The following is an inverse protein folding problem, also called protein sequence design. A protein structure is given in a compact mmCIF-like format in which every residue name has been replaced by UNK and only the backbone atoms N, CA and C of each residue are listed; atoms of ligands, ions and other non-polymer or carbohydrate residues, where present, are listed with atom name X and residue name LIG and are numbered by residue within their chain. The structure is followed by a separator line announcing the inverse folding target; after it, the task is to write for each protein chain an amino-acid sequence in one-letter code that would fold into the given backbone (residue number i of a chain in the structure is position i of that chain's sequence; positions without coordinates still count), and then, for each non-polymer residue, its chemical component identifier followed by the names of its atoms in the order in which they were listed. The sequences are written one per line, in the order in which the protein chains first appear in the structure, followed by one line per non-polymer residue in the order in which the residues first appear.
data_IF_481462392111
#
_entry.id   IF_481462392111
#
_cell.length_a   1.000
_cell.length_b   1.000
_cell.length_c   1.000
_cell.angle_alpha   90.00
_cell.angle_beta   90.00
_cell.angle_gamma   90.00
#
_symmetry.space_group_name_H-M   'P 1'
#
loop_
_entity.id
_entity.type
_entity.pdbx_description
1 polymer ?
#
# COMPACT_ATOMS: atom_id res chain seq x y z
N UNK A 1 8.80 54.83 -30.62
CA UNK A 1 8.35 53.68 -31.53
C UNK A 1 8.28 52.58 -30.25
N UNK A 2 7.34 51.97 -30.31
CA UNK A 2 7.36 50.31 -29.48
C UNK A 2 7.90 49.69 -29.66
N UNK A 3 8.41 49.34 -29.06
CA UNK A 3 8.39 47.18 -29.23
C UNK A 3 8.62 47.06 -27.87
N UNK A 4 7.27 45.64 -27.72
CA UNK A 4 6.76 44.97 -26.65
C UNK A 4 7.39 44.00 -26.46
N UNK A 5 6.64 43.13 -25.14
CA UNK A 5 7.66 41.57 -24.63
C UNK A 5 7.31 40.73 -25.57
N UNK A 6 8.26 39.53 -25.44
CA UNK A 6 7.32 38.22 -25.30
C UNK A 6 8.54 37.30 -24.67
N UNK A 7 8.82 37.26 -23.05
CA UNK A 7 9.85 36.25 -22.55
C UNK A 7 8.98 34.60 -22.59
N UNK A 8 9.59 33.84 -23.57
CA UNK A 8 9.24 32.63 -23.72
C UNK A 8 9.85 31.90 -22.95
N UNK A 9 9.44 31.27 -21.87
CA UNK A 9 9.67 30.13 -20.78
C UNK A 9 9.83 28.80 -21.83
N UNK A 10 10.70 28.06 -21.70
CA UNK A 10 11.13 26.63 -22.26
C UNK A 10 10.96 26.07 -20.81
N UNK A 11 9.73 25.37 -21.26
CA UNK A 11 9.22 23.98 -20.21
C UNK A 11 9.92 22.83 -21.01
N UNK A 12 10.38 21.94 -19.85
CA UNK A 12 11.50 20.67 -20.58
C UNK A 12 10.05 19.72 -21.16
N UNK A 13 10.53 19.01 -22.08
CA UNK A 13 9.58 18.12 -22.89
C UNK A 13 8.43 17.24 -22.06
N UNK A 14 7.98 16.90 -22.22
CA UNK A 14 7.20 15.93 -21.76
C UNK A 14 7.71 14.84 -21.92
N UNK A 15 7.91 13.44 -21.11
CA UNK A 15 8.51 12.52 -21.34
C UNK A 15 7.33 11.83 -21.64
N UNK A 16 7.40 11.31 -22.77
CA UNK A 16 6.26 9.98 -23.57
C UNK A 16 6.35 8.96 -22.39
N UNK A 17 5.85 8.60 -21.06
CA UNK A 17 5.44 7.29 -20.65
C UNK A 17 5.43 6.20 -21.69
N UNK A 18 6.19 5.85 -22.25
CA UNK A 18 6.57 4.29 -22.65
C UNK A 18 8.05 4.22 -22.53
N UNK A 19 7.91 4.50 -20.84
CA UNK A 19 9.19 3.75 -20.04
C UNK A 19 8.94 1.75 -20.44
N UNK A 20 9.31 1.34 -21.22
CA UNK A 20 9.55 -0.03 -21.49
C UNK A 20 10.19 -0.30 -19.43
N UNK A 21 9.42 -0.88 -18.56
CA UNK A 21 9.72 -1.11 -17.39
C UNK A 21 10.90 -2.40 -17.35
N UNK A 22 12.22 -1.83 -17.61
CA UNK A 22 13.21 -3.19 -17.02
C UNK A 22 12.54 -3.29 -15.63
N UNK A 23 12.65 -4.81 -15.79
CA UNK A 23 12.62 -5.54 -14.74
C UNK A 23 13.62 -5.17 -13.56
N UNK A 24 13.47 -4.16 -12.93
CA UNK A 24 14.55 -4.23 -11.56
C UNK A 24 15.03 -5.35 -11.34
N UNK A 25 16.18 -5.78 -10.89
CA UNK A 25 16.56 -6.90 -10.40
C UNK A 25 16.61 -7.05 -8.94
N UNK A 26 16.31 -5.92 -8.20
CA UNK A 26 15.97 -6.37 -7.01
C UNK A 26 15.17 -7.54 -6.90
N UNK A 27 15.93 -8.39 -5.95
CA UNK A 27 15.15 -9.69 -5.60
C UNK A 27 13.27 -9.33 -4.56
N UNK A 28 13.54 -8.18 -4.00
CA UNK A 28 12.45 -7.43 -3.32
C UNK A 28 11.56 -7.20 -4.59
N UNK A 29 11.86 -6.93 -5.80
CA UNK A 29 10.56 -6.32 -6.55
C UNK A 29 9.66 -6.83 -7.42
N UNK A 30 8.67 -7.43 -6.52
CA UNK A 30 7.24 -7.34 -6.80
C UNK A 30 6.25 -6.35 -6.70
N UNK A 31 5.56 -6.80 -7.68
CA UNK A 31 4.14 -5.71 -7.67
C UNK A 31 3.01 -6.75 -6.81
N UNK A 32 2.57 -5.54 -5.90
CA UNK A 32 1.56 -5.95 -5.26
C UNK A 32 0.18 -5.63 -6.05
N UNK A 33 -0.99 -6.92 -6.18
CA UNK A 33 -1.90 -6.83 -7.08
C UNK A 33 -3.52 -6.88 -6.58
N UNK A 34 -3.53 -7.13 -5.17
CA UNK A 34 -4.27 -7.98 -4.65
C UNK A 34 -4.02 -7.26 -3.60
N UNK A 35 -5.19 -6.46 -2.86
CA UNK A 35 -5.26 -5.85 -1.45
C UNK A 35 -6.67 -6.69 -0.70
N UNK A 36 -6.11 -6.81 0.64
CA UNK A 36 -7.19 -6.99 1.35
C UNK A 36 -7.03 -6.20 2.87
N UNK A 37 -8.38 -5.44 2.74
CA UNK A 37 -7.97 -4.43 4.03
C UNK A 37 -8.95 -5.56 5.65
N UNK A 38 -8.31 -5.22 6.58
CA UNK A 38 -8.82 -5.87 7.66
C UNK A 38 -9.11 -4.18 8.77
N UNK A 39 -9.86 -4.71 9.69
CA UNK A 39 -10.24 -4.06 11.17
C UNK A 39 -9.56 -4.27 12.07
N UNK A 40 -9.23 -3.79 13.41
CA UNK A 40 -9.98 -3.89 14.59
C UNK A 40 -10.34 -2.62 15.27
N UNK A 41 -10.18 -2.48 16.43
CA UNK A 41 -11.12 -1.12 16.67
C UNK A 41 -10.28 0.21 16.67
N UNK A 42 -9.15 -0.51 16.80
CA UNK A 42 -8.04 0.85 16.95
C UNK A 42 -7.06 1.10 15.79
N UNK A 43 -6.68 -0.07 14.92
CA UNK A 43 -6.06 -0.23 13.59
C UNK A 43 -6.51 -1.08 12.33
N UNK A 44 -6.13 -0.50 11.26
CA UNK A 44 -6.34 -0.52 9.95
C UNK A 44 -5.21 -1.52 9.58
N UNK A 45 -5.35 -3.04 9.00
CA UNK A 45 -4.31 -3.81 8.33
C UNK A 45 -4.47 -4.03 6.73
N UNK A 46 -3.68 -3.43 5.77
CA UNK A 46 -3.63 -3.38 4.64
C UNK A 46 -3.00 -4.67 4.19
N UNK A 47 -3.08 -5.56 3.60
CA UNK A 47 -2.63 -7.39 3.28
C UNK A 47 -2.67 -6.70 1.81
N UNK A 48 -1.37 -6.32 1.33
CA UNK A 48 -1.10 -6.77 0.26
C UNK A 48 -0.36 -7.94 -0.82
N UNK A 49 -1.42 -8.42 -1.40
CA UNK A 49 -0.20 -10.01 -2.16
C UNK A 49 0.37 -9.56 -3.68
N UNK A 50 0.87 -10.53 -4.18
CA UNK A 50 1.46 -10.42 -5.57
C UNK A 50 0.26 -10.99 -6.20
N UNK A 51 0.53 -11.05 -7.83
CA UNK A 51 -0.44 -11.81 -8.56
C UNK A 51 -1.05 -13.09 -8.43
N UNK A 52 -0.08 -13.99 -7.91
CA UNK A 52 0.15 -15.70 -7.84
C UNK A 52 -0.43 -15.40 -5.83
N UNK A 53 -0.20 -14.78 -5.49
CA UNK A 53 -0.85 -14.69 -3.56
C UNK A 53 0.18 -15.72 -3.07
N UNK A 54 1.80 -15.59 -3.65
CA UNK A 54 2.79 -15.97 -3.05
C UNK A 54 3.62 -15.32 -2.07
N UNK A 55 2.92 -14.29 -2.19
CA UNK A 55 4.45 -13.28 -0.89
C UNK A 55 3.20 -11.96 -0.75
N UNK A 56 3.57 -11.52 0.34
CA UNK A 56 2.13 -10.67 1.49
C UNK A 56 2.74 -9.87 2.18
N UNK A 57 2.47 -8.55 2.12
CA UNK A 57 2.85 -7.28 3.20
C UNK A 57 1.67 -6.31 3.93
N UNK A 58 2.29 -6.52 4.77
CA UNK A 58 1.35 -5.59 5.79
C UNK A 58 1.63 -4.18 5.66
N UNK A 59 0.42 -3.35 5.87
CA UNK A 59 0.67 -1.89 6.27
C UNK A 59 -0.63 -1.77 7.58
N UNK A 60 0.00 -0.90 8.44
CA UNK A 60 -0.55 -1.30 9.56
C UNK A 60 -1.16 0.84 9.41
N UNK A 61 -2.35 0.85 9.81
CA UNK A 61 -2.84 2.13 9.85
C UNK A 61 -3.19 2.67 11.04
N UNK A 62 -2.57 3.19 12.44
CA UNK A 62 -3.46 4.11 13.54
C UNK A 62 -4.97 4.38 13.16
N UNK A 63 -5.81 4.55 13.71
CA UNK A 63 -7.02 4.81 13.87
C UNK A 63 -7.42 5.76 15.04
N UNK A 64 -6.49 5.30 16.07
CA UNK A 64 -7.18 6.42 17.34
C UNK A 64 -6.94 7.70 16.75
N UNK A 65 -6.27 8.55 16.91
CA UNK A 65 -6.51 9.90 16.83
C UNK A 65 -6.74 10.14 15.06
N UNK A 66 -8.18 11.04 15.66
CA UNK A 66 -8.32 11.23 14.07
C UNK A 66 -7.91 12.60 13.13
N UNK A 67 -6.94 13.38 13.84
CA UNK A 67 -6.17 14.07 13.52
C UNK A 67 -4.52 13.82 12.63
N UNK A 68 -4.46 13.14 13.16
CA UNK A 68 -2.91 12.05 13.18
C UNK A 68 -2.56 10.98 12.15
N UNK A 69 -2.47 10.94 10.82
CA UNK A 69 -2.44 9.81 10.42
C UNK A 69 -0.26 9.14 10.55
N UNK A 70 -0.72 8.17 11.92
CA UNK A 70 0.14 7.19 11.76
C UNK A 70 0.46 6.09 11.22
N UNK A 71 1.07 5.92 9.95
CA UNK A 71 1.40 4.17 9.58
C UNK A 71 2.76 3.63 9.54
N UNK A 72 2.51 2.39 9.18
CA UNK A 72 3.59 1.85 9.81
C UNK A 72 3.59 0.73 8.66
N UNK A 73 4.52 0.63 7.74
CA UNK A 73 5.43 -0.62 7.50
C UNK A 73 5.74 -1.75 8.30
N UNK A 74 5.28 -2.90 7.90
CA UNK A 74 5.74 -4.30 8.40
C UNK A 74 6.70 -5.14 7.08
N UNK A 75 8.26 -4.76 7.58
CA UNK A 75 9.32 -5.34 6.96
C UNK A 75 9.10 -6.68 6.42
N UNK A 76 8.54 -7.56 7.54
CA UNK A 76 8.09 -8.79 6.64
C UNK A 76 7.23 -9.37 6.02
N UNK A 77 7.97 -9.88 4.60
CA UNK A 77 7.57 -11.14 3.64
C UNK A 77 7.09 -12.38 4.16
N UNK A 78 5.27 -11.82 4.02
CA UNK A 78 4.96 -13.76 4.59
C UNK A 78 4.78 -14.17 3.56
N UNK A 79 4.76 -15.58 3.46
CA UNK A 79 4.06 -16.93 3.28
C UNK A 79 2.55 -16.47 3.01
N UNK A 80 1.96 -17.39 2.25
CA UNK A 80 0.55 -17.59 2.69
C UNK A 80 -0.10 -18.63 4.00
N UNK A 81 0.76 -19.34 4.64
CA UNK A 81 0.36 -19.89 6.18
C UNK A 81 0.85 -18.48 6.83
N UNK A 82 1.78 -18.00 7.05
CA UNK A 82 2.39 -16.92 7.90
C UNK A 82 1.37 -15.52 7.84
N UNK A 83 0.87 -15.25 6.97
CA UNK A 83 -0.25 -14.27 7.04
C UNK A 83 -1.62 -14.46 7.38
N UNK A 84 -1.84 -16.04 7.51
CA UNK A 84 -3.12 -16.29 8.22
C UNK A 84 -2.65 -16.65 9.26
N UNK A 85 -1.70 -17.17 9.88
CA UNK A 85 -1.21 -17.10 11.20
C UNK A 85 -1.54 -15.61 11.93
N UNK A 86 -0.79 -14.62 10.97
CA UNK A 86 -0.28 -13.90 11.52
C UNK A 86 -2.13 -13.22 12.04
N UNK A 87 -3.12 -12.74 11.01
CA UNK A 87 -4.64 -12.68 11.15
C UNK A 87 -5.05 -13.06 12.46
N UNK A 88 -4.91 -14.43 12.10
CA UNK A 88 -5.70 -15.09 13.66
C UNK A 88 -4.84 -14.54 14.96
N UNK A 89 -3.73 -14.56 15.38
CA UNK A 89 -2.70 -14.17 16.42
C UNK A 89 -3.51 -12.55 16.45
N UNK A 90 -3.83 -11.33 15.33
CA UNK A 90 -4.44 -10.35 15.91
C UNK A 90 -5.77 -10.60 16.11
N UNK A 91 -6.57 -11.50 15.71
CA UNK A 91 -8.11 -11.39 16.02
C UNK A 91 -7.52 -12.09 17.16
N UNK A 92 -7.12 -12.96 17.20
CA UNK A 92 -7.59 -13.25 19.48
C UNK A 92 -6.55 -12.21 20.12
N UNK A 93 -5.68 -11.23 19.83
CA UNK A 93 -5.24 -10.42 20.69
C UNK A 93 -6.51 -9.42 21.24
N UNK A 94 -7.53 -9.15 19.87
CA UNK A 94 -8.06 -8.28 19.73
C UNK A 94 -9.80 -8.76 19.85
N UNK A 95 -9.74 -10.32 20.90
CA UNK A 95 -11.16 -11.25 20.82
C UNK A 95 -11.79 -9.62 21.80
N UNK A 96 -11.46 -9.39 23.03
CA UNK A 96 -12.39 -8.58 24.26
C UNK A 96 -12.94 -7.09 23.36
N UNK A 97 -12.05 -6.25 22.19
CA UNK A 97 -12.44 -5.29 21.61
C UNK A 97 -13.21 -5.89 20.23
N UNK A 98 -13.90 -7.01 20.01
CA UNK A 98 -14.38 -7.11 18.54
C UNK A 98 -13.49 -8.28 17.46
N UNK A 99 -12.26 -8.64 17.76
CA UNK A 99 -11.51 -8.82 17.17
C UNK A 99 -11.00 -8.59 15.73
N UNK A 100 -11.08 -9.03 14.84
CA UNK A 100 -10.07 -8.78 13.21
C UNK A 100 -11.60 -8.80 12.73
N UNK A 101 -12.17 -7.86 11.96
CA UNK A 101 -13.29 -7.90 10.87
C UNK A 101 -12.40 -7.51 9.24
N UNK A 102 -12.68 -8.61 8.33
CA UNK A 102 -12.45 -8.01 7.16
C UNK A 102 -13.69 -6.62 6.69
N UNK A 103 -13.11 -5.93 6.30
CA UNK A 103 -13.75 -4.90 5.69
C UNK A 103 -13.53 -5.00 4.00
N UNK A 104 -12.33 -4.94 3.09
CA UNK A 104 -12.87 -5.24 1.85
C UNK A 104 -11.67 -5.52 0.64
N UNK A 105 -11.75 -6.05 0.12
CA UNK A 105 -11.15 -6.56 -1.22
C UNK A 105 -10.61 -5.47 -2.20
N UNK A 106 -9.96 -4.78 -2.67
CA UNK A 106 -9.32 -3.84 -3.91
C UNK A 106 -8.24 -4.50 -4.58
N UNK A 107 -8.17 -3.81 -5.68
CA UNK A 107 -6.74 -4.10 -6.61
C UNK A 107 -6.10 -2.61 -6.50
N UNK A 108 -6.30 -1.45 -5.87
CA UNK A 108 -6.14 -0.36 -5.73
C UNK A 108 -6.52 0.96 -5.51
N UNK A 109 -6.02 1.72 -5.08
CA UNK A 109 -6.90 3.34 -4.71
C UNK A 109 -6.87 4.24 -6.06
N UNK A 110 -8.18 4.71 -6.00
CA UNK A 110 -8.41 5.36 -7.53
C UNK A 110 -8.38 7.16 -7.01
#
# INVERSE_FOLDING_TARGET
MAKSDSSKSKLPPYVDSSANVQPSNDPNSYSLEKFRLYETRQRLYLVGSDRKRKLFRVLKIDRSEPSDLNISEDLVVYSPQEINNLLQRIAEGNRATGGLNFVVKAYGIA
#
